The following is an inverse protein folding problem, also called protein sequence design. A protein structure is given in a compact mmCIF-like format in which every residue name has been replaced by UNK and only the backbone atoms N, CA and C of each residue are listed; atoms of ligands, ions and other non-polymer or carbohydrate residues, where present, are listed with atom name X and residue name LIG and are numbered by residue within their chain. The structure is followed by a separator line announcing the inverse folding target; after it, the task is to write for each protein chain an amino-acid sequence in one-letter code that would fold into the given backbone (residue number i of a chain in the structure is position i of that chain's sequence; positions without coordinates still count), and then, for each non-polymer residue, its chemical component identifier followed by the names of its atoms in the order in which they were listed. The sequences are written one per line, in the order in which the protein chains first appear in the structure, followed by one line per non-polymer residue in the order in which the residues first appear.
data_IF_143129613274
#
_entry.id   IF_143129613274
#
_cell.length_a   1.000
_cell.length_b   1.000
_cell.length_c   1.000
_cell.angle_alpha   90.00
_cell.angle_beta   90.00
_cell.angle_gamma   90.00
#
_symmetry.space_group_name_H-M   'P 1'
#
loop_
_entity.id
_entity.type
_entity.pdbx_description
1 polymer ?
#
# COMPACT_ATOMS: atom_id res chain seq x y z
N UNK A 1 -41.82 27.67 46.47
CA UNK A 1 -41.05 26.95 46.90
C UNK A 1 -40.49 25.60 46.16
N UNK A 2 -39.27 25.61 46.29
CA UNK A 2 -38.38 24.39 45.76
C UNK A 2 -38.60 23.66 44.44
N UNK A 3 -37.48 23.86 43.61
CA UNK A 3 -36.17 23.71 42.75
C UNK A 3 -36.26 22.02 42.88
N UNK A 4 -36.27 20.97 42.12
CA UNK A 4 -34.94 20.18 41.67
C UNK A 4 -35.33 18.49 41.03
N UNK A 5 -34.93 18.35 39.94
CA UNK A 5 -34.26 17.27 39.51
C UNK A 5 -34.73 16.35 39.24
N UNK A 6 -34.89 15.50 37.98
CA UNK A 6 -33.82 14.82 36.94
C UNK A 6 -33.72 14.41 35.30
N UNK A 7 -33.02 15.20 35.08
CA UNK A 7 -32.73 14.90 33.33
C UNK A 7 -31.83 13.36 33.51
N UNK A 8 -32.36 12.28 33.24
CA UNK A 8 -31.25 11.08 32.87
C UNK A 8 -32.76 10.20 32.17
N UNK A 9 -32.06 9.70 31.37
CA UNK A 9 -31.20 9.58 30.53
C UNK A 9 -30.68 9.31 28.91
N UNK A 10 -30.52 10.40 28.22
CA UNK A 10 -30.68 9.68 27.00
C UNK A 10 -29.40 9.24 26.70
N UNK A 11 -28.48 7.47 26.59
CA UNK A 11 -27.62 7.07 26.24
C UNK A 11 -28.01 5.24 26.56
N UNK A 12 -26.90 4.35 25.37
CA UNK A 12 -27.30 3.20 25.55
C UNK A 12 -28.25 3.05 24.36
N UNK A 13 -28.27 1.97 23.33
CA UNK A 13 -27.03 1.61 22.74
C UNK A 13 -26.65 1.59 21.37
N UNK A 14 -25.42 2.54 21.34
CA UNK A 14 -24.81 2.30 19.64
C UNK A 14 -23.66 0.86 20.46
N UNK A 15 -23.37 0.31 18.78
CA UNK A 15 -22.67 -0.87 18.55
C UNK A 15 -22.94 -1.89 18.87
N UNK A 16 -23.00 -3.41 17.74
CA UNK A 16 -21.90 -3.79 17.03
C UNK A 16 -22.68 -4.80 16.66
N UNK A 17 -22.80 -4.83 15.25
CA UNK A 17 -21.90 -5.75 14.30
C UNK A 17 -21.09 -5.44 12.75
N UNK A 18 -20.18 -4.44 13.11
CA UNK A 18 -19.57 -4.52 11.91
C UNK A 18 -19.12 -5.95 10.95
N UNK A 19 -19.59 -6.64 10.14
CA UNK A 19 -18.92 -7.45 10.16
C UNK A 19 -19.75 -7.83 8.54
N UNK A 20 -19.77 -6.85 7.66
CA UNK A 20 -19.36 -7.42 5.82
C UNK A 20 -19.35 -6.24 5.41
N UNK A 21 -17.80 -5.95 5.44
CA UNK A 21 -16.88 -5.30 4.63
C UNK A 21 -16.79 -5.69 3.11
N UNK A 22 -17.73 -4.27 2.71
CA UNK A 22 -17.83 -4.07 1.25
C UNK A 22 -17.50 -4.61 0.44
N UNK A 23 -18.51 -5.61 0.56
CA UNK A 23 -18.79 -6.12 -1.25
C UNK A 23 -19.62 -5.27 -2.20
N UNK A 24 -18.79 -4.57 -2.29
CA UNK A 24 -19.08 -3.26 -3.49
C UNK A 24 -18.98 -4.30 -4.62
N UNK A 25 -19.70 -4.48 -5.34
CA UNK A 25 -19.48 -4.84 -7.04
C UNK A 25 -18.33 -4.07 -7.56
N UNK A 26 -17.06 -4.32 -7.87
CA UNK A 26 -16.06 -3.43 -8.42
C UNK A 26 -15.41 -4.40 -9.31
N UNK A 27 -15.84 -3.58 -10.48
CA UNK A 27 -14.95 -3.37 -11.89
C UNK A 27 -13.65 -3.50 -12.05
N UNK A 28 -12.81 -4.41 -11.17
CA UNK A 28 -11.37 -4.77 -11.32
C UNK A 28 -10.87 -6.27 -11.36
N UNK A 29 -9.48 -5.88 -11.64
CA UNK A 29 -8.88 -7.17 -12.13
C UNK A 29 -7.55 -7.48 -10.87
N UNK A 30 -7.55 -8.46 -9.69
CA UNK A 30 -6.42 -8.63 -9.11
C UNK A 30 -5.13 -8.92 -10.65
N UNK A 31 -3.56 -8.08 -10.20
CA UNK A 31 -2.91 -8.77 -11.10
C UNK A 31 -1.90 -9.52 -10.31
N UNK A 32 -1.60 -9.11 -8.81
CA UNK A 32 -1.02 -9.74 -8.45
C UNK A 32 -0.84 -9.85 -6.57
N UNK A 33 -0.17 -10.41 -5.92
CA UNK A 33 -0.26 -10.40 -4.46
C UNK A 33 0.71 -11.33 -4.21
N UNK A 34 1.49 -10.35 -3.00
CA UNK A 34 2.81 -10.97 -2.08
C UNK A 34 2.16 -11.16 -0.83
N UNK A 35 1.85 -12.60 -0.31
CA UNK A 35 1.62 -12.95 0.79
C UNK A 35 0.56 -12.46 1.42
N UNK A 36 -0.50 -12.02 0.87
CA UNK A 36 -1.64 -11.23 1.15
C UNK A 36 -1.52 -9.91 2.07
N UNK A 37 -0.18 -9.79 2.64
CA UNK A 37 -0.06 -8.49 2.86
C UNK A 37 0.04 -6.87 1.82
N UNK A 38 0.64 -7.35 0.44
CA UNK A 38 0.89 -6.31 -0.58
C UNK A 38 0.09 -6.99 -1.83
N UNK A 39 -1.28 -5.77 -2.32
CA UNK A 39 -2.14 -6.42 -3.57
C UNK A 39 -1.74 -5.37 -4.18
N UNK A 40 -1.67 -5.81 -5.54
CA UNK A 40 -1.89 -4.75 -6.75
C UNK A 40 -3.08 -5.01 -7.33
N UNK A 41 -4.19 -4.58 -7.27
CA UNK A 41 -5.31 -4.42 -8.37
C UNK A 41 -5.48 -3.51 -9.39
N UNK A 42 -6.22 -3.72 -10.81
CA UNK A 42 -6.30 -3.07 -11.87
C UNK A 42 -7.92 -2.99 -11.90
N UNK A 43 -7.93 -1.42 -12.00
CA UNK A 43 -9.41 -0.43 -12.54
C UNK A 43 -9.21 -0.51 -13.83
N UNK A 44 -10.11 0.19 -13.98
CA UNK A 44 -10.89 0.60 -15.72
C UNK A 44 -9.37 1.74 -16.26
N UNK A 45 -9.30 2.44 -15.22
CA UNK A 45 -8.24 3.66 -15.74
C UNK A 45 -7.66 3.88 -14.90
N UNK A 46 -7.10 2.77 -13.49
CA UNK A 46 -6.17 3.06 -12.55
C UNK A 46 -5.63 1.68 -11.68
N UNK A 47 -4.63 1.71 -11.01
CA UNK A 47 -4.00 0.49 -10.62
C UNK A 47 -4.23 1.50 -9.35
N UNK A 48 -4.52 0.00 -8.12
CA UNK A 48 -3.80 0.48 -6.79
C UNK A 48 -2.82 -0.70 -6.50
N UNK A 49 -1.89 0.18 -5.87
CA UNK A 49 -1.45 -0.92 -4.77
C UNK A 49 -1.64 -0.53 -3.23
N UNK A 50 -2.60 -2.02 -2.58
CA UNK A 50 -2.42 -1.96 -1.36
C UNK A 50 -1.73 -2.72 -0.49
N UNK A 51 -1.30 -2.25 0.88
CA UNK A 51 -0.46 -2.82 1.59
C UNK A 51 -1.02 -2.34 3.29
N UNK A 52 -0.36 -3.36 4.28
CA UNK A 52 -0.55 -3.25 5.71
C UNK A 52 1.11 -2.49 5.93
N UNK A 53 0.80 -1.01 6.29
CA UNK A 53 2.09 0.07 6.66
C UNK A 53 2.31 -0.83 8.13
N UNK A 54 3.17 -1.25 8.32
CA UNK A 54 3.75 -1.93 9.46
C UNK A 54 5.01 -0.40 10.32
N UNK A 55 5.12 1.03 9.77
CA UNK A 55 5.37 1.74 10.78
C UNK A 55 4.46 2.02 12.12
N UNK A 56 5.38 1.85 12.90
CA UNK A 56 5.34 1.63 14.43
C UNK A 56 4.11 2.22 15.29
N UNK A 57 3.44 3.23 14.54
CA UNK A 57 2.65 4.29 15.81
C UNK A 57 1.25 4.09 15.05
N UNK A 58 0.82 3.49 14.00
CA UNK A 58 -0.93 2.99 13.18
C UNK A 58 -1.21 1.16 13.55
N UNK A 59 -2.56 1.84 14.37
CA UNK A 59 -3.30 -0.19 14.44
C UNK A 59 -3.36 -0.41 13.20
N UNK A 60 -2.48 -1.29 12.24
CA UNK A 60 -2.53 -1.80 11.04
C UNK A 60 -3.32 -1.38 10.09
N UNK A 61 -2.82 -0.33 9.67
CA UNK A 61 -3.88 0.32 9.04
C UNK A 61 -3.44 0.08 6.95
N UNK A 62 -4.53 -0.56 6.53
CA UNK A 62 -4.21 -0.73 5.17
C UNK A 62 -4.32 0.44 4.39
N UNK A 63 -2.44 0.74 4.23
CA UNK A 63 -2.29 2.60 3.03
C UNK A 63 -2.57 1.38 1.64
N UNK A 64 -3.02 2.07 0.90
CA UNK A 64 -3.80 2.21 -0.47
C UNK A 64 -2.79 3.41 -1.63
N UNK A 65 -2.05 3.32 -2.47
CA UNK A 65 -1.52 4.28 -2.80
C UNK A 65 -2.03 4.21 -4.53
N UNK A 66 -2.45 5.06 -5.46
CA UNK A 66 -2.98 4.82 -6.59
C UNK A 66 -1.50 5.35 -7.64
N UNK A 67 -1.83 4.22 -8.64
CA UNK A 67 -1.14 4.24 -9.83
C UNK A 67 -1.81 4.84 -10.86
N UNK A 68 -1.52 6.07 -11.63
CA UNK A 68 -3.04 6.79 -12.57
C UNK A 68 -2.64 6.00 -13.82
N UNK A 69 -2.07 4.92 -13.85
CA UNK A 69 -2.15 4.57 -15.56
C UNK A 69 -1.30 3.49 -15.54
N UNK A 70 -1.19 3.29 -16.87
CA UNK A 70 -0.55 1.94 -17.05
C UNK A 70 0.70 2.29 -17.23
N UNK A 71 1.61 3.55 -17.75
CA UNK A 71 2.59 3.87 -17.75
C UNK A 71 3.19 4.08 -16.34
N UNK A 72 2.28 4.31 -15.52
CA UNK A 72 3.41 5.20 -14.37
C UNK A 72 3.35 3.25 -13.63
N UNK A 73 2.54 2.57 -13.92
CA UNK A 73 2.24 1.15 -12.86
C UNK A 73 3.75 0.05 -13.59
N UNK A 74 4.07 0.38 -15.49
CA UNK A 74 5.11 -0.43 -15.89
C UNK A 74 6.37 0.20 -15.64
N UNK A 75 6.36 1.77 -15.33
CA UNK A 75 7.66 2.36 -14.81
C UNK A 75 7.85 1.84 -13.91
N UNK A 76 6.93 1.54 -12.50
CA UNK A 76 7.12 1.42 -11.27
C UNK A 76 8.15 -0.17 -11.36
N UNK A 77 7.35 -0.86 -11.78
CA UNK A 77 8.13 -2.13 -12.03
C UNK A 77 9.24 -2.08 -12.82
N UNK A 78 9.70 -1.68 -13.81
CA UNK A 78 11.09 -1.74 -15.03
C UNK A 78 11.76 -1.11 -13.49
N UNK A 79 11.90 -0.09 -12.71
CA UNK A 79 12.88 0.10 -11.99
C UNK A 79 13.17 -0.35 -10.25
N UNK A 80 12.20 -0.81 -10.22
CA UNK A 80 12.16 -1.90 -9.36
C UNK A 80 13.02 -2.82 -9.40
N UNK A 81 12.88 -3.52 -10.76
CA UNK A 81 13.36 -4.81 -10.84
C UNK A 81 14.91 -4.37 -11.41
N UNK A 82 15.29 -3.01 -12.34
CA UNK A 82 16.65 -2.68 -12.08
C UNK A 82 17.41 -2.15 -11.05
N UNK A 83 16.64 -2.13 -9.96
CA UNK A 83 17.46 -2.36 -8.75
C UNK A 83 18.41 -3.15 -8.53
N UNK A 84 17.69 -4.49 -8.73
CA UNK A 84 18.08 -5.58 -8.38
C UNK A 84 19.38 -5.80 -9.12
N UNK A 85 19.72 -5.32 -10.23
CA UNK A 85 20.41 -5.48 -11.32
C UNK A 85 21.37 -4.54 -11.12
N UNK A 86 20.96 -3.19 -10.92
CA UNK A 86 22.25 -2.36 -10.68
C UNK A 86 22.47 -2.22 -9.49
N UNK A 87 21.61 -2.69 -8.76
CA UNK A 87 22.31 -2.54 -7.13
C UNK A 87 23.14 -1.20 -6.21
N UNK A 88 22.57 -0.31 -6.26
CA UNK A 88 22.83 1.01 -6.09
C UNK A 88 22.75 1.06 -4.42
N UNK A 89 24.05 1.76 -4.52
CA UNK A 89 24.12 2.18 -2.83
C UNK A 89 22.34 3.16 -2.45
N UNK A 90 22.70 4.55 -3.44
CA UNK A 90 21.74 5.65 -2.64
C UNK A 90 20.12 4.86 -3.28
N UNK A 91 19.34 5.48 -2.56
CA UNK A 91 17.98 5.73 -3.54
C UNK A 91 17.90 5.94 -4.51
N UNK A 92 17.15 5.28 -5.57
CA UNK A 92 16.46 5.83 -6.93
C UNK A 92 15.27 6.53 -6.97
N UNK A 93 14.52 7.51 -6.93
CA UNK A 93 13.35 8.26 -7.02
C UNK A 93 13.25 8.36 -8.11
N UNK A 94 11.52 7.94 -7.83
CA UNK A 94 11.33 7.84 -8.97
C UNK A 94 9.63 8.80 -8.90
N UNK A 95 9.18 9.78 -10.02
CA UNK A 95 8.18 10.69 -9.50
C UNK A 95 7.57 9.76 -11.09
N UNK A 96 6.21 9.68 -10.30
CA UNK A 96 4.92 9.22 -11.06
C UNK A 96 3.71 9.93 -10.77
N UNK A 97 2.60 10.43 -11.17
CA UNK A 97 1.70 11.57 -11.66
C UNK A 97 1.52 12.54 -10.59
N UNK A 98 1.15 10.94 -9.46
CA UNK A 98 0.96 11.55 -8.04
C UNK A 98 1.09 10.92 -6.93
N UNK A 99 2.24 10.32 -7.18
CA UNK A 99 3.10 9.97 -6.23
C UNK A 99 4.71 10.50 -6.44
N UNK A 100 5.91 10.03 -5.36
CA UNK A 100 7.10 9.81 -5.32
C UNK A 100 7.40 8.91 -4.77
N UNK A 101 8.10 7.87 -5.32
CA UNK A 101 8.84 6.52 -4.87
C UNK A 101 10.37 6.66 -4.48
N UNK A 102 10.19 6.51 -3.57
CA UNK A 102 12.14 6.37 -3.20
C UNK A 102 12.33 4.77 -2.98
N UNK A 103 13.46 4.21 -3.75
CA UNK A 103 13.29 2.98 -3.46
C UNK A 103 14.78 2.53 -3.21
N UNK A 104 15.41 1.85 -2.04
CA UNK A 104 16.27 1.21 -1.29
C UNK A 104 16.56 -0.25 -1.76
N UNK A 105 18.09 -0.32 -2.53
CA UNK A 105 18.04 -1.76 -2.29
C UNK A 105 18.70 -2.07 -1.87
N UNK A 106 18.51 -3.08 -0.85
CA UNK A 106 19.77 -4.12 0.43
C UNK A 106 20.08 -5.35 -0.05
N UNK A 107 21.42 -5.26 -0.17
CA UNK A 107 22.10 -6.37 0.05
C UNK A 107 21.91 -7.52 1.19
N UNK A 108 22.24 -8.93 1.14
CA UNK A 108 22.05 -9.86 2.16
C UNK A 108 22.62 -10.87 1.93
N UNK A 109 23.38 -11.33 2.82
CA UNK A 109 24.56 -12.32 3.31
C UNK A 109 23.88 -13.76 3.28
N UNK A 110 22.67 -13.84 3.80
CA UNK A 110 22.24 -14.89 4.25
C UNK A 110 20.98 -15.48 4.11
N UNK A 111 20.26 -14.08 3.43
CA UNK A 111 18.48 -14.20 2.31
C UNK A 111 18.61 -13.51 1.32
N UNK A 112 17.69 -13.82 0.48
CA UNK A 112 17.18 -12.92 -0.65
C UNK A 112 17.54 -11.43 -0.81
N UNK A 113 18.27 -10.53 -1.69
CA UNK A 113 18.25 -9.62 -1.77
C UNK A 113 16.88 -8.67 -1.99
N UNK A 114 16.99 -7.60 -1.28
CA UNK A 114 15.53 -6.84 -1.20
C UNK A 114 15.28 -5.29 -1.79
N UNK A 115 14.42 -5.24 -1.98
CA UNK A 115 14.28 -3.74 -2.19
C UNK A 115 13.02 -3.33 -0.68
N UNK A 116 13.16 -1.99 -0.37
CA UNK A 116 12.35 -1.65 0.73
C UNK A 116 11.94 0.03 -0.40
N UNK A 117 10.70 0.09 -0.13
CA UNK A 117 9.78 0.71 -0.86
C UNK A 117 9.11 2.27 0.07
N UNK A 118 9.51 3.49 -0.07
CA UNK A 118 8.99 4.45 0.76
C UNK A 118 7.60 4.89 -0.71
N UNK A 119 6.73 4.95 -0.38
CA UNK A 119 5.62 6.30 -1.02
C UNK A 119 5.41 7.31 -0.50
N UNK A 120 5.22 8.47 -1.17
CA UNK A 120 4.77 9.58 -0.77
C UNK A 120 3.52 9.86 -1.90
N UNK A 121 2.40 10.43 -1.87
CA UNK A 121 1.19 10.97 -2.22
C UNK A 121 1.71 12.44 -2.41
N UNK A 122 1.73 12.93 -3.60
CA UNK A 122 2.23 14.41 -3.80
C UNK A 122 0.68 15.32 -3.08
N UNK A 123 -0.02 14.55 -3.24
CA UNK A 123 -1.53 15.30 -2.96
C UNK A 123 -1.65 15.80 -1.69
N UNK A 124 -1.72 14.46 -0.81
CA UNK A 124 -1.79 14.62 0.65
C UNK A 124 -0.73 14.66 1.66
N UNK A 125 0.23 14.15 1.03
CA UNK A 125 1.69 14.51 1.87
C UNK A 125 1.90 12.92 2.47
N UNK A 126 0.61 12.04 2.44
CA UNK A 126 0.87 10.75 3.29
C UNK A 126 2.04 10.24 2.44
N UNK A 127 2.41 9.53 3.82
CA UNK A 127 3.88 8.85 3.49
C UNK A 127 3.20 7.23 3.95
N UNK A 128 4.40 6.45 3.03
CA UNK A 128 3.97 5.17 3.47
C UNK A 128 5.13 4.28 3.13
N UNK A 129 5.80 2.91 3.96
CA UNK A 129 6.52 2.33 3.72
C UNK A 129 6.03 0.51 3.26
N UNK A 130 6.33 0.41 2.14
CA UNK A 130 5.67 -0.96 2.06
C UNK A 130 6.63 -2.31 2.80
N UNK A 131 6.11 -3.07 2.93
CA UNK A 131 6.70 -4.48 3.27
C UNK A 131 7.65 -4.82 2.24
N UNK A 132 8.88 -5.20 2.58
CA UNK A 132 10.39 -5.56 2.13
C UNK A 132 9.93 -6.56 0.89
N UNK A 133 10.21 -5.70 -0.66
CA UNK A 133 10.14 -7.29 -1.73
C UNK A 133 11.47 -7.90 -2.16
N UNK A 134 11.45 -9.04 -2.26
CA UNK A 134 12.65 -9.51 -3.31
C UNK A 134 12.12 -9.31 -4.53
N UNK A 135 12.85 -9.77 -5.68
CA UNK A 135 12.85 -10.00 -6.73
C UNK A 135 11.67 -10.59 -6.92
N UNK A 136 11.43 -12.45 -6.74
CA UNK A 136 10.29 -12.40 -7.45
C UNK A 136 9.38 -12.06 -6.92
N UNK A 137 8.71 -11.19 -5.67
CA UNK A 137 7.71 -11.05 -4.95
C UNK A 137 7.31 -9.97 -6.17
N UNK A 138 8.85 -9.29 -6.29
CA UNK A 138 8.28 -7.83 -6.84
C UNK A 138 7.54 -8.34 -8.48
N UNK A 139 8.11 -9.47 -9.19
CA UNK A 139 7.40 -10.19 -10.31
C UNK A 139 6.28 -11.02 -9.89
N UNK A 140 6.11 -11.57 -8.93
CA UNK A 140 4.59 -11.97 -8.59
C UNK A 140 3.52 -10.62 -8.46
N UNK A 141 4.07 -9.77 -7.62
CA UNK A 141 3.14 -8.38 -7.59
C UNK A 141 2.72 -7.79 -9.02
N UNK A 142 3.51 -7.73 -10.32
CA UNK A 142 2.95 -7.76 -11.12
C UNK A 142 2.68 -8.19 -11.89
N UNK A 143 2.04 -9.57 -11.67
CA UNK A 143 1.96 -11.10 -12.50
C UNK A 143 2.82 -11.24 -13.91
N UNK A 144 4.25 -11.03 -13.14
CA UNK A 144 5.49 -11.44 -14.30
C UNK A 144 6.09 -12.78 -14.03
N UNK A 145 5.66 -13.36 -13.10
CA UNK A 145 6.18 -14.65 -12.53
C UNK A 145 5.88 -15.36 -14.02
N UNK A 146 7.09 -16.70 -14.45
CA UNK A 146 6.85 -17.42 -15.53
C UNK A 146 5.81 -18.88 -15.16
#
# INVERSE_FOLDING_TARGET
MKYTFKVIGILLVLIIFNENSFAQNSNFSRIGNVNDEIILDKYEDYYLISYEDNSMDSEGGTITFKLSDKESTSKLYEVLKNSFSERNEKPTTVNLKDNEIRIYFKERTLKADYVEIIHEDINTETTGTLPWLTLNEVEKLFGKEE
#
